data_IF_231617025622
#
_entry.id   IF_231617025622
#
_cell.length_a   1.000
_cell.length_b   1.000
_cell.length_c   1.000
_cell.angle_alpha   90.00
_cell.angle_beta   90.00
_cell.angle_gamma   90.00
#
_symmetry.space_group_name_H-M   'P 1'
#
loop_
_entity.id
_entity.type
_entity.pdbx_description
1 polymer ?
#
# COMPACT_ATOMS: atom_id res chain seq x y z
N UNK A 1 2.38 -11.35 -17.64
CA UNK A 1 2.29 -9.97 -18.04
C UNK A 1 0.97 -9.37 -17.29
N UNK A 2 0.93 -7.67 -16.66
CA UNK A 2 0.06 -7.59 -15.77
C UNK A 2 -1.07 -7.39 -16.33
N UNK A 3 -1.56 -7.18 -15.92
CA UNK A 3 -3.43 -7.28 -15.82
C UNK A 3 -3.56 -5.61 -15.89
N UNK A 4 -4.73 -5.18 -16.94
CA UNK A 4 -5.07 -4.04 -17.10
C UNK A 4 -5.88 -3.07 -16.62
N UNK A 5 -6.92 -2.75 -15.49
CA UNK A 5 -8.06 -1.54 -15.56
C UNK A 5 -7.84 -0.54 -16.36
N UNK A 6 -8.78 -0.35 -16.85
CA UNK A 6 -9.00 1.05 -17.41
C UNK A 6 -10.61 1.87 -17.04
N UNK A 7 -10.24 3.15 -16.67
CA UNK A 7 -11.30 3.65 -15.93
C UNK A 7 -12.04 4.16 -16.87
N UNK A 8 -13.64 4.20 -16.27
CA UNK A 8 -14.71 5.08 -17.21
C UNK A 8 -14.07 6.62 -17.44
N UNK A 9 -14.72 6.97 -18.60
CA UNK A 9 -14.98 8.27 -18.88
C UNK A 9 -15.03 8.88 -18.33
N UNK A 10 -14.21 10.27 -18.35
CA UNK A 10 -14.15 11.32 -17.16
C UNK A 10 -13.87 11.09 -15.33
N UNK A 11 -13.45 9.32 -15.51
CA UNK A 11 -13.16 9.11 -14.20
C UNK A 11 -11.40 9.16 -14.17
N UNK A 12 -10.80 9.40 -12.82
CA UNK A 12 -9.35 9.39 -12.63
C UNK A 12 -9.20 10.57 -12.46
N UNK A 13 -9.94 11.80 -11.99
CA UNK A 13 -9.29 12.98 -11.53
C UNK A 13 -8.74 13.12 -10.54
N UNK A 14 -9.08 12.44 -9.57
CA UNK A 14 -8.59 11.86 -8.04
C UNK A 14 -7.36 11.38 -8.28
N UNK A 15 -6.93 10.52 -9.04
CA UNK A 15 -5.54 9.64 -9.27
C UNK A 15 -4.26 10.89 -9.55
N UNK A 16 -5.40 11.78 -10.91
CA UNK A 16 -4.19 12.66 -10.97
C UNK A 16 -3.91 13.78 -10.33
N UNK A 17 -5.12 14.17 -9.34
CA UNK A 17 -4.72 14.75 -8.52
C UNK A 17 -3.72 14.66 -7.02
N UNK A 18 -3.76 13.35 -7.05
CA UNK A 18 -2.79 12.58 -5.88
C UNK A 18 -3.36 11.64 -5.68
N UNK A 19 -4.74 11.39 -6.00
CA UNK A 19 -5.35 10.30 -5.13
C UNK A 19 -4.63 9.13 -5.15
N UNK A 20 -5.01 8.03 -3.91
CA UNK A 20 -4.27 6.77 -3.87
C UNK A 20 -5.82 5.50 -4.55
N UNK A 21 -6.70 6.18 -3.98
CA UNK A 21 -7.94 4.82 -4.16
C UNK A 21 -8.96 5.00 -5.77
N UNK A 22 -8.97 4.07 -6.31
CA UNK A 22 -10.24 3.66 -7.18
C UNK A 22 -11.35 3.02 -6.68
N UNK A 23 -12.14 3.67 -6.81
CA UNK A 23 -13.37 2.92 -6.65
C UNK A 23 -14.23 1.60 -7.97
N UNK A 24 -15.19 0.89 -7.43
CA UNK A 24 -15.42 -0.26 -8.52
C UNK A 24 -16.77 0.59 -9.68
N UNK A 25 -16.94 1.31 -8.99
CA UNK A 25 -18.03 2.08 -10.32
C UNK A 25 -16.82 3.23 -11.01
N UNK A 26 -15.90 2.83 -10.65
CA UNK A 26 -14.71 3.81 -11.11
C UNK A 26 -14.40 3.10 -12.59
N UNK A 27 -14.48 1.74 -12.59
CA UNK A 27 -13.50 0.49 -13.66
C UNK A 27 -15.01 1.00 -14.92
N UNK A 28 -14.30 0.55 -16.06
CA UNK A 28 -15.19 0.26 -17.22
C UNK A 28 -14.63 -1.18 -17.44
N UNK A 29 -13.38 -1.68 -17.41
CA UNK A 29 -13.12 -2.69 -18.49
C UNK A 29 -12.05 -3.29 -17.24
N UNK A 30 -11.83 -4.52 -17.05
CA UNK A 30 -10.48 -5.15 -16.30
C UNK A 30 -10.12 -6.67 -17.38
N UNK A 31 -8.78 -6.40 -17.89
CA UNK A 31 -8.37 -7.13 -18.90
C UNK A 31 -6.87 -7.67 -18.45
N UNK A 32 -6.80 -8.99 -18.73
CA UNK A 32 -6.06 -10.22 -18.36
C UNK A 32 -6.27 -10.38 -17.25
N UNK A 33 -5.14 -12.01 -16.73
CA UNK A 33 -5.72 -12.65 -15.70
C UNK A 33 -4.69 -11.94 -14.51
N UNK A 34 -5.59 -12.47 -13.31
CA UNK A 34 -5.08 -11.66 -12.26
C UNK A 34 -5.72 -12.18 -11.33
N UNK A 35 -5.06 -12.40 -10.07
CA UNK A 35 -5.74 -12.83 -8.38
C UNK A 35 -5.76 -11.35 -8.18
N UNK A 36 -6.50 -11.45 -6.45
CA UNK A 36 -7.20 -10.30 -5.83
C UNK A 36 -5.22 -10.18 -5.02
N UNK A 37 -5.03 -8.98 -5.10
CA UNK A 37 -3.64 -8.74 -4.06
C UNK A 37 -3.01 -8.79 -5.13
N UNK A 38 -2.77 -9.17 -6.46
CA UNK A 38 -1.78 -9.05 -7.34
C UNK A 38 -1.46 -6.92 -7.83
N UNK A 39 -0.46 -6.64 -8.44
CA UNK A 39 -0.26 -5.27 -8.98
C UNK A 39 -0.27 -5.06 -10.35
N UNK A 40 -1.13 -4.54 -11.02
CA UNK A 40 -1.93 -4.22 -12.12
C UNK A 40 -1.62 -3.01 -12.45
N UNK A 41 -1.95 -2.49 -13.63
CA UNK A 41 -0.96 -1.22 -14.78
C UNK A 41 -3.02 -0.41 -14.38
N UNK A 42 -2.99 0.77 -14.44
CA UNK A 42 -4.49 1.33 -14.54
C UNK A 42 -4.20 2.30 -15.92
N UNK A 43 -4.96 2.21 -16.74
CA UNK A 43 -5.71 3.31 -17.40
C UNK A 43 -6.38 4.40 -17.86
N UNK A 44 -6.97 5.13 -17.82
CA UNK A 44 -7.55 6.13 -18.29
C UNK A 44 -8.78 5.72 -19.38
N UNK A 45 -9.85 6.21 -19.69
CA UNK A 45 -10.27 5.83 -20.39
C UNK A 45 -9.64 5.96 -22.28
N UNK A 46 -8.69 7.15 -21.98
CA UNK A 46 -7.93 7.07 -23.41
C UNK A 46 -7.23 6.31 -23.52
N UNK A 47 -6.58 5.71 -22.68
CA UNK A 47 -5.24 4.69 -22.69
C UNK A 47 -4.46 5.31 -22.36
N UNK A 48 -4.25 6.21 -21.61
CA UNK A 48 -3.47 6.95 -20.82
C UNK A 48 -2.87 6.57 -19.72
N UNK A 49 -1.69 5.61 -19.41
CA UNK A 49 -1.36 5.09 -18.18
C UNK A 49 -1.32 6.18 -17.37
N UNK A 50 -2.03 5.90 -16.35
CA UNK A 50 -1.93 6.30 -14.72
C UNK A 50 -1.07 5.91 -13.49
N UNK A 51 -0.27 4.66 -13.74
CA UNK A 51 0.18 3.80 -13.24
C UNK A 51 -0.03 2.35 -12.41
N UNK A 52 0.42 1.93 -11.69
CA UNK A 52 0.35 0.77 -10.94
C UNK A 52 -0.02 0.39 -9.99
N UNK A 53 -0.68 -0.34 -9.36
CA UNK A 53 -1.58 -0.31 -7.87
C UNK A 53 -2.16 -1.85 -7.74
N UNK A 54 -2.55 -1.78 -6.50
CA UNK A 54 -2.95 -3.54 -5.54
C UNK A 54 -4.50 -3.52 -6.36
N UNK A 55 -4.71 -4.58 -6.84
CA UNK A 55 -5.93 -4.75 -7.19
C UNK A 55 -6.87 -5.51 -5.82
N UNK A 56 -8.57 -5.44 -5.81
CA UNK A 56 -8.86 -6.01 -4.94
C UNK A 56 -10.65 -6.13 -5.20
N UNK A 57 -11.05 -7.36 -6.06
CA UNK A 57 -12.57 -6.63 -6.54
C UNK A 57 -13.39 -7.12 -5.54
N UNK A 58 -13.00 -7.50 -4.60
CA UNK A 58 -14.34 -7.94 -3.33
C UNK A 58 -14.31 -6.70 -2.17
N UNK A 59 -13.41 -5.63 -2.43
CA UNK A 59 -13.53 -4.20 -1.95
C UNK A 59 -13.96 -2.91 -2.92
N UNK A 60 -14.42 -2.13 -2.24
CA UNK A 60 -15.08 -1.22 -2.82
C UNK A 60 -14.09 -0.02 -3.19
N UNK A 61 -12.92 -0.09 -2.59
CA UNK A 61 -11.84 0.30 -3.07
C UNK A 61 -10.64 -0.73 -3.56
N UNK A 62 -11.38 -0.31 -5.13
CA UNK A 62 -11.20 -1.75 -5.80
C UNK A 62 -9.31 -2.53 -6.23
N UNK A 63 -9.05 -0.67 -6.79
CA UNK A 63 -7.59 -0.86 -6.84
C UNK A 63 -6.79 0.62 -5.75
N UNK A 64 -5.65 -0.10 -4.95
CA UNK A 64 -5.01 1.19 -3.92
C UNK A 64 -3.45 1.37 -5.13
N UNK A 65 -3.31 2.62 -5.41
CA UNK A 65 -2.44 2.89 -6.14
C UNK A 65 -0.98 3.34 -5.32
N UNK A 66 0.14 2.38 -6.03
CA UNK A 66 1.61 2.21 -5.57
C UNK A 66 2.67 3.55 -6.00
N UNK A 67 2.50 3.51 -7.63
CA UNK A 67 3.45 4.44 -8.24
C UNK A 67 2.20 5.15 -9.25
N UNK A 68 2.40 6.30 -9.76
CA UNK A 68 2.06 6.68 -11.05
C UNK A 68 2.73 6.65 -11.73
N UNK A 69 4.04 5.70 -12.14
CA UNK A 69 4.75 5.62 -12.94
C UNK A 69 4.62 4.26 -13.53
N UNK A 70 4.61 4.11 -14.81
CA UNK A 70 4.16 2.38 -15.11
C UNK A 70 5.28 1.67 -15.20
N UNK A 71 6.24 2.59 -15.46
CA UNK A 71 7.49 2.10 -15.86
C UNK A 71 8.79 1.40 -14.39
N UNK A 72 8.36 2.18 -13.39
CA UNK A 72 8.43 1.59 -12.23
C UNK A 72 8.25 0.04 -11.77
N UNK A 73 9.55 -0.53 -11.72
CA UNK A 73 9.29 -1.69 -11.02
C UNK A 73 8.92 -1.99 -9.65
N UNK A 74 7.91 -2.54 -9.17
CA UNK A 74 7.41 -2.73 -7.88
C UNK A 74 8.47 -4.10 -7.16
N UNK A 75 9.29 -4.28 -6.76
CA UNK A 75 10.65 -5.00 -5.95
C UNK A 75 10.91 -4.59 -4.68
N UNK A 76 11.92 -5.20 -4.29
CA UNK A 76 12.46 -4.99 -2.95
C UNK A 76 12.59 -3.59 -2.68
N UNK A 77 13.82 -2.95 -3.54
CA UNK A 77 14.57 -1.55 -3.07
C UNK A 77 13.35 -0.67 -3.77
N UNK A 78 12.31 -0.95 -4.39
CA UNK A 78 10.59 0.24 -4.77
C UNK A 78 10.07 0.30 -3.15
N UNK A 79 9.76 -0.82 -2.26
CA UNK A 79 9.82 -0.81 -0.58
C UNK A 79 10.73 -0.01 0.39
N UNK A 80 11.89 -0.65 -0.08
CA UNK A 80 12.94 0.22 0.82
C UNK A 80 13.09 1.26 0.62
N UNK A 81 13.04 2.14 -0.65
CA UNK A 81 13.21 3.71 -0.70
C UNK A 81 11.81 4.15 -0.01
N UNK A 82 10.56 3.48 0.08
CA UNK A 82 9.58 4.02 0.77
C UNK A 82 9.53 3.84 2.33
N UNK A 83 10.16 2.65 2.80
CA UNK A 83 10.18 2.35 4.19
C UNK A 83 11.43 3.55 4.55
N UNK A 84 12.26 3.46 3.53
CA UNK A 84 13.35 4.69 4.09
C UNK A 84 12.79 5.98 4.57
N UNK A 85 12.19 6.48 3.41
CA UNK A 85 11.39 7.94 3.05
C UNK A 85 10.86 7.97 4.28
N UNK A 86 10.08 7.24 5.02
CA UNK A 86 9.37 7.16 5.87
C UNK A 86 9.55 7.12 7.03
N UNK A 87 11.09 6.65 7.42
CA UNK A 87 11.52 6.82 8.82
C UNK A 87 12.37 7.66 8.51
N UNK A 88 13.09 8.24 7.92
CA UNK A 88 13.87 9.87 7.49
C UNK A 88 12.91 10.21 7.55
N UNK A 89 11.49 10.59 7.61
CA UNK A 89 11.01 11.52 7.61
C UNK A 89 10.70 11.78 9.71
N UNK A 90 10.15 10.96 10.18
CA UNK A 90 9.89 10.61 11.80
C UNK A 90 11.32 10.98 12.13
N UNK A 91 12.38 10.96 11.83
CA UNK A 91 13.25 11.18 12.63
C UNK A 91 13.74 12.37 12.64
N UNK A 92 12.94 13.46 11.71
CA UNK A 92 13.43 14.72 11.59
C UNK A 92 11.84 15.55 12.02
N UNK A 93 10.73 14.49 12.51
CA UNK A 93 9.02 15.53 13.07
C UNK A 93 9.19 15.03 14.42
N UNK A 94 9.38 14.10 14.68
CA UNK A 94 8.56 13.33 15.93
C UNK A 94 9.55 12.43 16.91
N UNK A 95 9.35 12.81 18.12
CA UNK A 95 10.10 11.67 18.96
C UNK A 95 10.07 10.30 18.67
N UNK A 96 10.94 9.51 17.93
CA UNK A 96 11.15 8.31 17.48
C UNK A 96 11.25 6.88 18.42
N UNK A 97 11.24 7.28 19.52
CA UNK A 97 11.06 6.51 20.98
C UNK A 97 9.85 5.53 20.91
N UNK A 98 8.79 6.31 20.70
CA UNK A 98 7.60 6.11 20.43
C UNK A 98 6.63 6.72 19.30
N UNK A 99 6.55 6.20 18.42
CA UNK A 99 5.93 7.28 17.02
C UNK A 99 5.39 6.11 15.83
N UNK A 100 4.57 6.41 15.15
CA UNK A 100 3.93 6.27 13.95
C UNK A 100 4.97 6.48 12.71
N UNK A 101 5.61 4.90 12.10
CA UNK A 101 6.93 5.35 11.18
C UNK A 101 6.21 5.04 10.08
N UNK A 102 4.55 4.33 9.72
CA UNK A 102 4.26 4.31 8.77
C UNK A 102 3.07 4.41 8.50
N UNK A 103 1.99 5.48 7.89
CA UNK A 103 0.90 5.66 7.76
C UNK A 103 0.12 5.31 6.43
N UNK A 104 0.23 4.13 6.43
CA UNK A 104 -0.54 4.00 5.09
C UNK A 104 -0.42 4.96 3.59
N UNK A 105 -1.14 5.81 2.89
CA UNK A 105 -1.34 6.14 1.92
C UNK A 105 -0.44 7.68 1.96
N UNK A 106 -0.48 8.18 3.38
CA UNK A 106 0.49 9.52 3.45
C UNK A 106 1.92 9.10 2.91
N UNK A 107 2.48 7.82 3.13
CA UNK A 107 3.78 6.86 3.40
C UNK A 107 3.79 6.19 1.72
N UNK A 108 3.03 6.74 0.94
CA UNK A 108 3.10 5.79 -0.33
C UNK A 108 2.88 4.25 -0.55
N UNK A 109 2.38 3.97 1.34
CA UNK A 109 2.54 2.48 1.35
C UNK A 109 1.16 2.24 1.54
N UNK A 110 -0.19 1.86 0.40
CA UNK A 110 -1.26 2.01 1.06
C UNK A 110 -1.83 0.48 1.70
N UNK A 111 -2.29 1.02 2.80
CA UNK A 111 -3.22 -0.02 3.36
C UNK A 111 -2.21 -0.51 4.30
N UNK A 112 -1.14 0.28 4.77
CA UNK A 112 -0.24 -0.52 5.90
C UNK A 112 -0.01 0.81 6.90
N UNK A 113 -0.35 0.42 8.58
CA UNK A 113 0.41 0.96 9.40
C UNK A 113 1.52 0.71 10.16
N UNK A 114 2.49 1.51 10.30
CA UNK A 114 3.26 0.67 11.11
C UNK A 114 3.67 1.78 12.43
N UNK A 115 3.30 1.14 13.68
CA UNK A 115 3.93 1.73 14.86
C UNK A 115 4.85 1.15 15.79
N UNK A 116 5.84 2.01 15.76
CA UNK A 116 6.98 1.38 17.04
C UNK A 116 6.54 2.20 18.09
N UNK A 117 6.89 1.33 18.93
CA UNK A 117 6.88 1.77 21.07
C UNK A 117 8.26 0.84 21.50
N UNK A 118 9.59 1.87 21.42
CA UNK A 118 10.69 1.46 22.07
C UNK A 118 11.11 0.33 20.99
N UNK A 119 11.32 -1.02 21.79
CA UNK A 119 11.79 -2.03 20.18
C UNK A 119 10.86 -2.98 20.13
N UNK A 120 9.60 -2.42 19.82
CA UNK A 120 8.23 -3.20 19.22
C UNK A 120 7.73 -2.32 18.27
N UNK A 121 7.71 -3.17 17.40
CA UNK A 121 6.34 -2.99 16.08
C UNK A 121 5.31 -3.22 16.02
N UNK A 122 4.01 -2.31 16.10
CA UNK A 122 2.84 -2.86 16.02
C UNK A 122 2.52 -2.87 14.44
N UNK A 123 2.09 -3.94 13.80
CA UNK A 123 1.88 -3.64 12.19
C UNK A 123 0.17 -3.73 12.11
N UNK A 124 -0.78 -3.50 11.59
CA UNK A 124 -1.56 -2.77 10.47
C UNK A 124 -1.72 -3.26 9.30
N UNK A 125 -2.49 -4.14 8.69
CA UNK A 125 -2.73 -4.49 7.43
C UNK A 125 -4.16 -4.12 6.77
N UNK A 126 -4.44 -3.16 6.09
CA UNK A 126 -5.45 -2.92 5.96
C UNK A 126 -5.79 -3.14 4.67
N UNK A 127 -5.31 -3.95 3.40
CA UNK A 127 -5.50 -4.53 2.08
C UNK A 127 -4.98 -5.27 1.78
N UNK A 128 -5.12 -6.23 0.85
CA UNK A 128 -5.01 -7.80 1.15
C UNK A 128 -3.62 -7.67 -0.12
N UNK A 129 -3.51 -6.87 -1.00
CA UNK A 129 -2.55 -6.54 -1.72
C UNK A 129 -0.77 -6.35 -0.43
N UNK A 130 -1.12 -5.38 0.05
CA UNK A 130 -0.06 -5.19 0.96
C UNK A 130 0.19 -6.20 2.39
N UNK A 131 -1.07 -6.46 2.27
CA UNK A 131 -1.01 -7.80 3.21
C UNK A 131 0.07 -9.03 2.65
N UNK A 132 0.03 -9.26 1.94
CA UNK A 132 0.57 -10.38 1.06
C UNK A 132 1.98 -9.59 1.14
N UNK A 133 2.70 -8.98 1.18
CA UNK A 133 4.24 -8.43 1.43
C UNK A 133 4.24 -7.87 2.56
N UNK A 134 3.41 -7.91 3.60
CA UNK A 134 3.57 -7.27 5.08
C UNK A 134 4.62 -7.63 5.57
N UNK A 135 5.21 -9.30 5.41
CA UNK A 135 6.75 -9.75 6.12
C UNK A 135 7.81 -9.43 5.19
N UNK A 136 7.71 -8.91 4.00
CA UNK A 136 9.06 -8.04 3.40
C UNK A 136 8.96 -7.06 4.00
N UNK A 137 7.83 -6.24 4.15
CA UNK A 137 8.01 -4.55 4.27
C UNK A 137 8.33 -4.76 5.86
N UNK A 138 8.19 -5.64 6.73
CA UNK A 138 8.51 -5.69 8.09
C UNK A 138 10.01 -5.89 8.22
N UNK A 139 10.49 -7.22 7.68
CA UNK A 139 11.94 -7.25 7.43
C UNK A 139 12.56 -5.81 6.81
N UNK A 140 12.67 -5.50 6.06
CA UNK A 140 12.83 -4.21 5.20
C UNK A 140 12.96 -3.05 6.40
N UNK A 141 12.27 -2.61 6.90
CA UNK A 141 11.96 -1.55 8.37
C UNK A 141 13.15 -1.87 9.19
N UNK A 142 12.74 -3.32 9.87
CA UNK A 142 13.47 -3.82 10.69
C UNK A 142 15.33 -3.60 10.50
N UNK A 143 15.76 -3.99 9.78
CA UNK A 143 17.09 -3.87 8.82
C UNK A 143 17.31 -2.22 8.62
N UNK A 144 16.76 -1.26 8.29
CA UNK A 144 16.22 0.03 8.48
C UNK A 144 16.93 0.41 9.53
N UNK A 145 16.09 0.35 10.43
CA UNK A 145 16.19 0.35 12.34
C UNK A 145 17.66 -0.25 12.50
N UNK A 146 18.07 -1.62 12.05
CA UNK A 146 18.97 -1.76 12.32
C UNK A 146 20.06 -1.10 12.04
N UNK A 147 20.34 -0.23 11.22
CA UNK A 147 21.37 0.28 10.36
C UNK A 147 21.66 1.34 11.44
N UNK A 148 20.41 2.45 12.10
CA UNK A 148 20.37 2.81 13.06
C UNK A 148 21.13 3.05 14.64
N UNK A 149 20.98 1.62 14.75
CA UNK A 149 21.44 1.22 16.09
C UNK A 149 20.09 0.72 17.01
N UNK A 150 18.75 1.00 15.94
CA UNK A 150 17.70 0.47 17.02
C UNK A 150 17.59 -1.38 16.12
N UNK A 151 17.72 -2.10 18.01
CA UNK A 151 17.25 -4.01 17.43
C UNK A 151 16.17 -3.58 17.51
N UNK A 152 14.96 -4.68 16.98
CA UNK A 152 13.43 -4.63 17.04
C UNK A 152 13.39 -5.92 17.72
N UNK A 153 12.95 -6.14 18.98
CA UNK A 153 12.82 -7.48 19.81
C UNK A 153 11.54 -8.24 19.45
N UNK A 154 10.48 -7.36 18.58
CA UNK A 154 8.65 -8.16 18.90
C UNK A 154 8.16 -6.90 17.59
N UNK A 155 7.65 -8.27 17.02
CA UNK A 155 6.37 -7.67 16.10
C UNK A 155 4.91 -7.93 16.46
N UNK A 156 3.72 -7.27 16.35
CA UNK A 156 3.08 -8.04 16.79
C UNK A 156 1.96 -7.31 15.63
N UNK A 157 1.24 -8.36 15.36
CA UNK A 157 0.15 -7.81 13.79
C UNK A 157 -1.29 -7.85 14.83
N UNK A 158 -1.99 -6.41 14.27
CA UNK A 158 -2.99 -6.26 14.43
C UNK A 158 -3.79 -6.10 13.03
N UNK A 159 -3.81 -7.14 12.58
CA UNK A 159 -4.75 -7.85 11.75
C UNK A 159 -5.98 -7.90 12.24
N UNK A 160 -7.02 -7.33 11.35
CA UNK A 160 -8.55 -7.71 11.26
C UNK A 160 -8.45 -9.37 10.06
N UNK A 161 -9.36 -9.92 10.60
CA UNK A 161 -9.71 -11.17 9.64
C UNK A 161 -10.74 -10.31 8.79
N UNK A 162 -11.15 -9.21 8.06
CA UNK A 162 -11.79 -8.44 7.40
C UNK A 162 -11.36 -8.77 5.64
N UNK A 163 -9.92 -8.57 6.02
CA UNK A 163 -9.34 -8.48 4.75
C UNK A 163 -9.83 -9.99 3.83
N UNK A 164 -10.66 -11.13 4.41
CA UNK A 164 -10.51 -12.50 3.79
C UNK A 164 -11.91 -13.06 4.00
N UNK A 165 -12.80 -11.94 4.79
CA UNK A 165 -14.64 -12.23 5.20
C UNK A 165 -15.19 -11.58 4.65
N UNK A 166 -16.45 -11.52 5.13
CA UNK A 166 -17.59 -10.79 4.86
C UNK A 166 -17.32 -9.33 5.50
N UNK A 167 -17.91 -8.44 5.04
CA UNK A 167 -17.55 -6.99 5.53
C UNK A 167 -17.92 -7.25 7.39
N UNK A 168 -17.61 -6.24 8.20
CA UNK A 168 -17.57 -6.52 9.49
C UNK A 168 -18.90 -5.19 9.71
N UNK A 169 -19.34 -5.38 10.31
CA UNK A 169 -20.45 -4.15 11.17
C UNK A 169 -19.51 -2.84 11.17
N UNK A 170 -18.64 -2.93 11.34
CA UNK A 170 -18.18 -1.57 10.88
C UNK A 170 -17.87 -0.93 9.72
N UNK A 171 -17.85 -1.71 8.76
CA UNK A 171 -17.91 -1.35 6.78
C UNK A 171 -19.58 -1.16 6.47
N UNK A 172 -20.42 -1.47 7.56
CA UNK A 172 -21.55 -1.19 6.82
C UNK A 172 -22.07 0.20 6.81
#
# INVERSE_FOLDING_TARGET
MSAIVTLKKGEGRTIKAGGAWIYDNEIDTIMGSFENGDIIIVKDFDGYPMGKGFINTNSKITVRMLTRHVDTEINEDFFRMRLQAAWDYRKKTVDTSSCRIVFGEADFLPGIVIDKFEDVLVVESLALGIDRVKNLLINILKNILKSDGIIIKGVYERSDCLLYTSPSPRDA
#
